data_IF_918454085097
#
_entry.id   IF_918454085097
#
_cell.length_a   1.000
_cell.length_b   1.000
_cell.length_c   1.000
_cell.angle_alpha   90.00
_cell.angle_beta   90.00
_cell.angle_gamma   90.00
#
_symmetry.space_group_name_H-M   'P 1'
#
loop_
_entity.id
_entity.type
_entity.pdbx_description
1 polymer ?
#
# COMPACT_ATOMS: atom_id res chain seq x y z
N UNK A 1 6.80 -0.20 20.07
CA UNK A 1 5.99 -1.45 19.21
C UNK A 1 4.76 -0.72 18.16
N UNK A 2 5.03 -1.21 16.75
CA UNK A 2 3.86 -0.30 16.22
C UNK A 2 2.44 0.27 16.80
N UNK A 3 2.14 1.09 16.79
CA UNK A 3 0.61 1.29 17.43
C UNK A 3 -0.32 1.59 15.90
N UNK A 4 -1.79 0.72 16.21
CA UNK A 4 -2.72 1.01 15.49
C UNK A 4 -2.73 2.45 14.45
N UNK A 5 -2.81 3.48 15.16
CA UNK A 5 -2.74 4.75 14.62
C UNK A 5 -1.86 5.21 13.46
N UNK A 6 -0.86 4.45 14.37
CA UNK A 6 0.85 4.98 12.73
C UNK A 6 -0.10 4.35 11.94
N UNK A 7 -0.39 3.10 11.62
CA UNK A 7 -0.94 2.43 10.46
C UNK A 7 -2.31 3.05 9.62
N UNK A 8 -2.97 4.11 10.64
CA UNK A 8 -4.00 4.61 9.42
C UNK A 8 -3.14 5.39 8.47
N UNK A 9 -2.24 6.44 9.20
CA UNK A 9 -1.37 7.18 7.99
C UNK A 9 -0.22 6.26 7.12
N UNK A 10 -0.01 5.54 7.92
CA UNK A 10 1.08 4.82 6.72
C UNK A 10 0.25 4.20 5.33
N UNK A 11 -0.61 3.48 5.80
CA UNK A 11 -1.32 2.38 5.09
C UNK A 11 -2.30 3.53 4.99
N UNK A 12 -2.52 4.44 4.97
CA UNK A 12 -3.40 5.35 3.98
C UNK A 12 -3.48 5.68 2.37
N UNK A 13 -4.18 5.41 1.71
CA UNK A 13 -4.29 5.26 0.26
C UNK A 13 -3.22 5.64 -0.56
N UNK A 14 -3.20 6.94 -0.28
CA UNK A 14 -2.06 7.95 -0.97
C UNK A 14 -0.27 7.93 -0.38
N UNK A 15 -0.14 7.35 0.59
CA UNK A 15 0.95 7.11 0.95
C UNK A 15 1.42 5.99 0.64
N UNK A 16 0.52 4.81 0.41
CA UNK A 16 1.09 3.55 0.55
C UNK A 16 1.09 3.52 -1.23
N UNK A 17 0.33 4.15 -1.80
CA UNK A 17 0.34 3.84 -3.32
C UNK A 17 1.42 4.49 -3.89
N UNK A 18 1.83 5.90 -3.80
CA UNK A 18 3.26 6.43 -3.69
C UNK A 18 4.10 5.50 -3.64
N UNK A 19 4.04 4.87 -2.38
CA UNK A 19 5.62 4.06 -1.73
C UNK A 19 5.09 2.36 -3.21
N UNK A 20 4.21 2.16 -3.40
CA UNK A 20 4.31 1.00 -4.36
C UNK A 20 4.59 1.27 -5.85
N UNK A 21 3.80 2.25 -6.41
CA UNK A 21 4.33 2.97 -7.67
C UNK A 21 5.92 3.56 -7.51
N UNK A 22 6.64 4.08 -6.32
CA UNK A 22 7.82 4.37 -6.20
C UNK A 22 8.55 2.71 -6.19
N UNK A 23 8.33 1.61 -6.04
CA UNK A 23 9.08 0.36 -5.62
C UNK A 23 9.25 -0.30 -6.94
N UNK A 24 7.81 0.04 -8.03
CA UNK A 24 7.71 -0.21 -9.40
C UNK A 24 8.81 0.71 -9.95
N UNK A 25 9.00 1.75 -9.78
CA UNK A 25 9.95 2.30 -11.12
C UNK A 25 11.57 2.45 -10.76
N UNK A 26 11.60 1.63 -8.95
CA UNK A 26 12.92 1.73 -8.79
C UNK A 26 13.12 0.22 -9.00
N UNK A 27 12.42 -0.81 -8.81
CA UNK A 27 12.95 -1.68 -9.05
C UNK A 27 12.55 -2.48 -10.69
N UNK A 28 11.70 -1.56 -11.52
CA UNK A 28 11.79 -2.15 -13.01
C UNK A 28 10.37 -4.01 -12.41
N UNK A 29 9.79 -3.84 -11.37
CA UNK A 29 9.03 -4.96 -11.57
C UNK A 29 7.63 -4.23 -10.80
N UNK A 30 6.27 -5.34 -10.71
CA UNK A 30 5.57 -5.22 -10.00
C UNK A 30 5.70 -5.60 -9.15
N UNK A 31 5.11 -5.02 -7.72
CA UNK A 31 4.90 -5.04 -6.41
C UNK A 31 3.74 -6.26 -6.47
N UNK A 32 4.47 -7.39 -5.66
CA UNK A 32 3.96 -8.28 -5.55
C UNK A 32 3.29 -9.42 -4.42
N UNK A 33 3.68 -8.56 -3.26
CA UNK A 33 3.49 -8.41 -2.12
C UNK A 33 3.33 -6.99 -1.22
N UNK A 34 2.47 -6.60 -0.19
CA UNK A 34 2.21 -5.64 0.45
C UNK A 34 2.57 -5.66 1.69
N UNK A 35 3.55 -5.73 2.61
CA UNK A 35 3.54 -6.23 4.06
C UNK A 35 3.09 -4.95 4.86
N UNK A 36 2.25 -4.96 5.61
CA UNK A 36 1.74 -3.63 6.48
C UNK A 36 1.21 -4.42 8.34
N UNK A 37 1.64 -3.60 9.07
CA UNK A 37 1.08 -3.47 10.63
C UNK A 37 -0.11 -3.41 10.37
N UNK A 38 -0.84 -4.20 10.88
CA UNK A 38 -2.67 -3.53 11.26
C UNK A 38 -3.53 -3.39 9.72
N UNK A 39 -3.45 -4.74 8.96
CA UNK A 39 -4.35 -4.61 7.80
C UNK A 39 -5.40 -3.89 7.21
N UNK A 40 -6.25 -3.48 8.47
CA UNK A 40 -7.52 -3.47 8.66
C UNK A 40 -7.61 -1.57 8.60
N UNK A 41 -7.05 -1.20 9.28
CA UNK A 41 -5.99 0.59 9.44
C UNK A 41 -5.69 1.09 7.94
N UNK A 42 -6.20 1.95 7.47
CA UNK A 42 -5.68 2.39 6.25
C UNK A 42 -7.04 1.77 4.86
N UNK A 43 -5.98 2.06 3.63
CA UNK A 43 -6.65 1.69 2.61
C UNK A 43 -5.66 1.19 1.49
N UNK A 44 -5.38 -0.77 2.45
CA UNK A 44 -4.41 -1.47 1.56
C UNK A 44 -5.16 -2.35 0.75
N UNK A 45 -6.23 -2.40 0.24
CA UNK A 45 -7.02 -3.75 -0.55
C UNK A 45 -7.19 -2.46 -1.72
N UNK A 46 -7.94 -1.36 -1.45
CA UNK A 46 -7.80 -0.20 -2.47
C UNK A 46 -6.69 0.35 -3.24
N UNK A 47 -5.74 -0.11 -2.46
CA UNK A 47 -4.06 -0.15 -2.81
C UNK A 47 -3.90 -0.56 -3.84
N UNK A 48 -3.79 -2.14 -3.01
CA UNK A 48 -4.01 -3.53 -4.10
C UNK A 48 -4.41 -3.40 -4.94
N UNK A 49 -5.80 -3.24 -5.47
CA UNK A 49 -6.67 -3.29 -6.37
C UNK A 49 -5.91 -2.08 -7.84
N UNK A 50 -5.41 -1.07 -7.17
CA UNK A 50 -5.13 0.21 -7.99
C UNK A 50 -3.92 -0.50 -8.58
N UNK A 51 -2.95 -1.00 -7.78
CA UNK A 51 -1.69 -1.71 -8.37
C UNK A 51 -1.80 -2.91 -9.16
N UNK A 52 -2.78 -3.61 -9.19
CA UNK A 52 -3.60 -4.68 -10.37
C UNK A 52 -3.85 -4.29 -11.17
N UNK A 53 -4.56 -2.80 -11.69
CA UNK A 53 -5.33 -2.51 -12.86
C UNK A 53 -6.22 -3.16 -12.25
N UNK A 54 -7.16 -3.06 -10.80
CA UNK A 54 -8.41 -3.48 -11.41
C UNK A 54 -9.20 -1.66 -11.08
N UNK A 55 -10.53 -1.96 -11.93
CA UNK A 55 -11.40 -1.04 -11.71
C UNK A 55 -12.78 -1.40 -11.31
N UNK A 56 -12.89 -1.17 -9.65
CA UNK A 56 -13.63 -0.66 -9.48
C UNK A 56 -14.77 0.77 -9.68
#
# INVERSE_FOLDING_TARGET
MAKPSDATVVNGYATLLHRGQTCRRVRHRLPNLIAVDFYLHGDVLGVARKLNGDTL
#
